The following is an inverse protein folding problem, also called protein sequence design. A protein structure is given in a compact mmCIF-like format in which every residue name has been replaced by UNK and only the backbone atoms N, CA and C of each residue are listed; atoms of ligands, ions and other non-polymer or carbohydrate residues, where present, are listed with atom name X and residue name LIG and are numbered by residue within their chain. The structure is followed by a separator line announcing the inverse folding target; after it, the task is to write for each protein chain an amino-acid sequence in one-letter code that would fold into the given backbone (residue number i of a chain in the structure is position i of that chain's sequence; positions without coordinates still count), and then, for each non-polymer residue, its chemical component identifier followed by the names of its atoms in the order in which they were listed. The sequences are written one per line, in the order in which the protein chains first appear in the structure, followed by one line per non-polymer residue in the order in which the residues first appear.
data_IF_042775622310
#
_entry.id   IF_042775622310
#
_cell.length_a   1.000
_cell.length_b   1.000
_cell.length_c   1.000
_cell.angle_alpha   90.00
_cell.angle_beta   90.00
_cell.angle_gamma   90.00
#
_symmetry.space_group_name_H-M   'P 1'
#
loop_
_entity.id
_entity.type
_entity.pdbx_description
1 polymer ?
#
# COMPACT_ATOMS: atom_id res chain seq x y z
N UNK A 1 6.46 4.08 25.40
CA UNK A 1 5.75 5.41 25.85
C UNK A 1 6.24 5.19 27.36
N UNK A 2 7.38 5.97 27.89
CA UNK A 2 7.52 6.26 29.19
C UNK A 2 7.77 7.57 29.25
N UNK A 3 6.70 8.28 29.55
CA UNK A 3 6.86 9.63 29.97
C UNK A 3 7.44 9.77 31.82
N UNK A 4 9.03 10.43 31.17
CA UNK A 4 10.12 10.44 32.58
C UNK A 4 9.68 11.92 32.95
N UNK A 5 8.66 12.71 33.27
CA UNK A 5 8.67 13.73 33.62
C UNK A 5 8.94 14.18 35.04
N UNK A 6 10.71 14.24 34.96
CA UNK A 6 11.44 14.58 36.60
C UNK A 6 11.02 15.18 36.63
N UNK A 7 9.10 16.15 37.59
CA UNK A 7 9.46 17.84 38.34
C UNK A 7 10.64 17.58 39.19
N UNK A 8 11.94 18.45 38.62
CA UNK A 8 12.74 18.93 39.95
C UNK A 8 12.35 19.99 40.86
N UNK A 9 11.51 19.46 41.92
CA UNK A 9 11.52 20.64 42.78
C UNK A 9 12.63 21.01 43.16
N UNK A 10 13.14 22.34 42.94
CA UNK A 10 14.03 23.46 43.20
C UNK A 10 14.48 22.73 45.44
N UNK A 11 15.38 22.49 45.71
CA UNK A 11 15.45 22.16 47.48
C UNK A 11 15.69 24.08 47.58
N UNK A 12 14.53 22.87 49.29
CA UNK A 12 14.21 25.06 49.66
C UNK A 12 15.36 24.86 50.70
N UNK A 13 15.88 26.19 50.04
CA UNK A 13 16.56 26.57 51.16
C UNK A 13 15.68 27.73 51.73
N UNK A 14 16.18 27.39 53.66
CA UNK A 14 15.72 28.12 54.53
C UNK A 14 15.70 29.55 54.09
N UNK A 15 14.77 30.28 53.25
CA UNK A 15 14.96 31.99 53.53
C UNK A 15 14.91 32.92 54.69
N UNK A 16 15.78 33.46 55.49
CA UNK A 16 15.79 34.28 56.12
C UNK A 16 15.18 35.35 55.64
N UNK A 17 14.37 35.91 56.21
CA UNK A 17 13.68 36.99 56.16
C UNK A 17 13.86 37.84 54.81
N UNK A 18 12.85 38.46 53.85
CA UNK A 18 12.82 39.65 53.43
C UNK A 18 13.59 40.00 52.16
N UNK A 19 14.38 39.47 51.49
CA UNK A 19 14.82 39.81 50.11
C UNK A 19 14.13 38.95 48.83
N UNK A 20 13.68 39.84 48.34
CA UNK A 20 12.96 39.40 46.91
C UNK A 20 14.22 39.25 46.17
N UNK A 21 14.35 37.74 45.31
CA UNK A 21 15.45 37.53 44.50
C UNK A 21 15.37 38.96 43.10
N UNK A 22 16.38 39.35 42.97
CA UNK A 22 16.61 40.51 42.06
C UNK A 22 17.31 39.87 41.05
N UNK A 23 16.76 40.27 39.61
CA UNK A 23 17.76 40.32 38.59
C UNK A 23 18.76 40.60 38.25
N UNK A 24 20.01 40.29 38.12
CA UNK A 24 21.00 41.12 38.09
C UNK A 24 22.26 40.61 36.92
N UNK A 25 22.05 40.86 36.05
CA UNK A 25 23.14 40.43 35.10
C UNK A 25 24.48 40.59 35.25
N UNK A 26 25.83 40.11 35.15
CA UNK A 26 26.77 40.03 35.25
C UNK A 26 27.67 40.26 34.17
N UNK A 27 28.81 40.91 33.92
CA UNK A 27 29.69 40.75 32.85
C UNK A 27 30.59 39.59 33.17
N UNK A 28 30.95 38.90 31.81
CA UNK A 28 32.21 37.81 32.05
C UNK A 28 32.89 37.82 32.88
N UNK A 29 33.94 39.17 33.60
CA UNK A 29 34.66 39.41 34.08
C UNK A 29 34.31 39.43 35.72
N UNK A 30 33.15 39.61 36.20
CA UNK A 30 32.57 39.68 37.41
C UNK A 30 32.20 38.53 37.60
N UNK A 31 31.96 37.50 36.78
CA UNK A 31 30.97 36.21 37.02
C UNK A 31 32.48 35.24 37.51
N UNK A 32 33.54 35.73 36.96
CA UNK A 32 34.48 35.02 37.30
C UNK A 32 35.02 34.86 38.50
N UNK A 33 34.97 36.36 38.42
CA UNK A 33 35.58 37.00 39.85
C UNK A 33 34.41 36.41 41.60
N UNK A 34 33.50 36.35 41.19
CA UNK A 34 32.00 35.66 41.50
C UNK A 34 32.33 34.41 41.92
N UNK A 35 32.37 33.54 41.09
CA UNK A 35 33.21 32.22 41.76
C UNK A 35 34.08 31.83 42.00
N UNK A 36 35.67 32.54 41.72
CA UNK A 36 36.65 32.56 42.39
C UNK A 36 36.25 32.85 44.15
N UNK A 37 35.15 33.92 44.22
CA UNK A 37 35.19 34.26 45.79
C UNK A 37 33.94 33.36 46.22
N UNK A 38 33.67 32.33 45.55
CA UNK A 38 32.49 31.23 46.13
C UNK A 38 31.39 31.96 46.63
N UNK A 39 30.81 32.65 45.71
CA UNK A 39 29.49 33.30 46.13
C UNK A 39 28.27 33.11 44.94
N UNK A 40 28.84 32.04 44.20
CA UNK A 40 27.51 31.02 43.23
C UNK A 40 28.10 30.27 43.43
N UNK A 41 26.48 29.80 44.50
CA UNK A 41 26.12 27.92 44.49
C UNK A 41 26.06 27.49 43.67
N UNK A 42 25.33 27.83 42.50
CA UNK A 42 24.46 26.67 41.26
C UNK A 42 24.97 28.23 40.27
N UNK A 43 25.52 27.30 39.30
CA UNK A 43 25.61 27.46 37.99
C UNK A 43 25.37 26.73 36.92
N UNK A 44 23.87 27.16 35.91
CA UNK A 44 23.63 26.53 34.77
C UNK A 44 24.56 27.21 33.50
N UNK A 45 25.14 25.99 32.88
CA UNK A 45 25.39 26.57 32.01
C UNK A 45 24.53 25.94 30.64
N UNK A 46 24.43 27.03 29.89
CA UNK A 46 23.33 26.34 28.28
C UNK A 46 24.46 26.79 27.05
N UNK A 47 24.96 25.77 26.96
CA UNK A 47 26.02 25.46 25.68
C UNK A 47 25.76 25.70 24.43
N UNK A 48 24.15 25.73 23.86
CA UNK A 48 23.63 26.44 22.41
C UNK A 48 23.12 27.21 22.72
N UNK A 49 23.64 28.07 24.04
CA UNK A 49 23.23 29.97 23.88
C UNK A 49 24.39 30.86 24.47
N UNK A 50 25.46 29.68 24.43
CA UNK A 50 26.64 30.63 25.20
C UNK A 50 26.22 31.52 26.06
N UNK A 51 25.31 31.06 27.42
CA UNK A 51 24.62 31.75 28.16
C UNK A 51 24.90 30.85 29.32
N UNK A 52 25.54 31.64 30.76
CA UNK A 52 25.34 30.47 31.80
C UNK A 52 24.26 31.51 32.89
N UNK A 53 23.09 30.86 33.16
CA UNK A 53 22.65 31.08 34.48
C UNK A 53 23.23 31.29 35.80
N UNK A 54 23.29 32.27 36.66
CA UNK A 54 23.56 31.52 37.99
C UNK A 54 22.83 31.71 39.19
N UNK A 55 23.04 31.86 40.15
CA UNK A 55 22.39 32.02 41.20
C UNK A 55 23.13 32.35 43.02
N UNK A 56 22.90 33.52 43.55
CA UNK A 56 23.81 34.12 44.41
C UNK A 56 23.40 33.40 45.69
N UNK A 57 23.80 32.86 46.84
CA UNK A 57 24.08 33.13 48.20
C UNK A 57 22.92 34.10 48.97
N UNK A 58 22.81 35.27 47.96
CA UNK A 58 21.61 36.02 48.88
C UNK A 58 20.28 35.55 48.21
N UNK A 59 20.00 34.99 47.18
CA UNK A 59 18.83 34.75 46.66
C UNK A 59 18.60 35.07 45.34
N UNK A 60 19.69 36.15 44.75
CA UNK A 60 19.52 37.27 43.65
C UNK A 60 19.99 35.61 42.44
N UNK A 61 19.45 36.26 40.81
CA UNK A 61 20.00 35.79 40.25
C UNK A 61 19.80 36.24 38.93
N UNK A 62 21.20 35.88 37.79
CA UNK A 62 21.41 36.54 36.51
C UNK A 62 22.15 35.88 35.89
N UNK A 63 22.17 36.36 34.63
CA UNK A 63 22.95 35.38 33.53
C UNK A 63 23.66 36.26 32.84
N UNK A 64 24.85 35.21 32.31
CA UNK A 64 25.92 36.19 31.79
C UNK A 64 26.70 35.61 30.30
N UNK A 65 26.72 36.37 29.51
CA UNK A 65 27.08 35.68 28.11
C UNK A 65 28.83 35.19 28.56
N UNK A 66 29.05 33.59 27.85
CA UNK A 66 30.32 33.07 28.12
C UNK A 66 30.52 32.62 26.90
N UNK A 67 32.11 32.88 26.71
CA UNK A 67 33.15 31.95 25.87
C UNK A 67 33.47 31.01 26.06
N UNK A 68 32.99 30.08 25.42
CA UNK A 68 33.78 28.43 25.85
C UNK A 68 34.65 28.13 25.61
N UNK A 69 35.76 28.13 26.33
CA UNK A 69 37.09 27.97 26.14
C UNK A 69 37.49 27.01 27.33
N UNK A 70 38.66 26.12 27.30
CA UNK A 70 38.94 25.35 28.46
C UNK A 70 39.36 26.11 29.67
N UNK A 71 39.61 26.90 30.00
CA UNK A 71 39.66 28.45 31.07
C UNK A 71 38.53 28.70 31.66
N UNK A 72 37.70 28.34 30.98
CA UNK A 72 36.27 28.44 31.62
C UNK A 72 36.19 27.31 32.54
N UNK A 73 35.97 26.32 32.04
CA UNK A 73 35.73 25.27 32.75
C UNK A 73 36.45 24.36 33.70
N UNK A 74 37.97 24.86 33.53
CA UNK A 74 39.16 25.29 34.65
C UNK A 74 38.50 25.53 36.33
N UNK A 75 38.18 26.55 36.02
CA UNK A 75 37.98 27.82 36.85
C UNK A 75 36.47 27.12 37.66
N UNK A 76 35.08 26.32 36.76
CA UNK A 76 34.18 26.27 37.24
C UNK A 76 34.41 25.05 38.08
N UNK A 77 35.60 23.82 37.88
CA UNK A 77 36.32 23.09 38.43
C UNK A 77 36.97 22.89 39.69
N UNK A 78 37.75 24.22 39.34
CA UNK A 78 38.24 24.96 40.73
C UNK A 78 37.16 26.08 42.01
N UNK A 79 35.92 25.64 41.30
CA UNK A 79 34.83 26.26 42.20
C UNK A 79 34.34 25.38 42.97
N UNK A 80 34.16 25.69 43.86
CA UNK A 80 32.64 24.99 44.93
C UNK A 80 31.35 25.25 44.60
N UNK A 81 31.30 25.16 43.56
CA UNK A 81 29.79 25.89 42.36
C UNK A 81 29.09 24.24 42.12
N UNK A 82 28.09 24.68 42.19
CA UNK A 82 27.27 23.35 41.62
C UNK A 82 26.83 23.57 39.88
N UNK A 83 28.23 22.79 39.28
CA UNK A 83 27.45 23.12 37.65
C UNK A 83 26.69 22.49 37.11
N UNK A 84 25.44 23.09 36.42
CA UNK A 84 24.15 22.06 36.05
C UNK A 84 24.77 22.36 34.41
N UNK A 85 25.02 21.45 33.64
CA UNK A 85 24.80 21.81 32.09
C UNK A 85 23.09 21.38 31.29
N UNK A 86 22.75 22.22 31.21
CA UNK A 86 21.01 21.96 30.11
C UNK A 86 21.76 21.82 28.90
N UNK A 87 21.95 20.59 28.23
CA UNK A 87 21.87 20.14 26.95
C UNK A 87 20.39 20.47 25.83
N UNK A 88 19.56 21.29 27.15
CA UNK A 88 17.69 20.98 26.49
C UNK A 88 17.96 21.87 25.19
N UNK A 89 18.43 21.30 23.90
CA UNK A 89 17.77 22.21 22.58
C UNK A 89 16.32 22.28 22.47
N UNK A 90 15.80 23.85 22.54
CA UNK A 90 14.88 23.96 22.01
C UNK A 90 14.06 23.74 20.60
N UNK A 91 13.15 22.63 20.54
CA UNK A 91 12.36 21.98 19.44
C UNK A 91 12.19 23.16 18.41
N UNK A 92 12.96 22.99 17.29
CA UNK A 92 12.75 24.05 16.37
C UNK A 92 11.43 24.14 15.67
N UNK A 93 11.39 25.06 15.33
CA UNK A 93 9.73 25.16 14.72
C UNK A 93 9.79 24.52 13.57
N UNK A 94 10.91 24.36 12.94
CA UNK A 94 11.19 23.61 11.86
C UNK A 94 10.82 22.02 11.89
N UNK A 95 11.72 21.69 12.90
CA UNK A 95 11.87 20.15 13.45
C UNK A 95 10.06 20.04 13.80
N UNK A 96 9.41 20.89 14.45
CA UNK A 96 8.12 20.68 14.81
C UNK A 96 6.78 20.65 13.60
N UNK A 97 7.35 21.41 12.32
CA UNK A 97 6.80 21.62 11.33
C UNK A 97 6.82 20.03 10.66
N UNK A 98 8.31 19.47 10.53
CA UNK A 98 8.58 18.31 9.91
C UNK A 98 7.71 17.53 10.64
N UNK A 99 7.87 17.02 11.64
CA UNK A 99 7.14 16.47 12.64
C UNK A 99 5.95 16.01 12.12
N UNK A 100 4.71 17.07 12.56
CA UNK A 100 3.46 17.31 12.23
C UNK A 100 3.22 16.66 10.34
N UNK A 101 4.00 17.21 9.45
CA UNK A 101 3.56 16.87 8.01
C UNK A 101 4.51 15.28 8.14
N UNK A 102 5.14 14.56 8.94
CA UNK A 102 5.55 13.41 8.88
C UNK A 102 4.28 12.33 9.46
N UNK A 103 3.55 13.03 10.39
CA UNK A 103 2.30 12.73 11.31
C UNK A 103 1.08 12.69 10.18
N UNK A 104 1.12 14.04 9.46
CA UNK A 104 0.00 13.66 8.40
C UNK A 104 -0.42 12.50 7.95
N UNK A 105 1.56 12.37 7.11
CA UNK A 105 1.49 11.66 5.96
C UNK A 105 1.46 9.94 6.59
N UNK A 106 2.11 9.80 7.81
CA UNK A 106 1.43 8.20 8.91
C UNK A 106 0.33 8.37 8.86
N UNK A 107 -0.52 9.06 9.14
CA UNK A 107 -2.44 9.30 9.40
C UNK A 107 -2.72 8.68 7.57
N UNK A 108 -1.97 9.63 6.72
CA UNK A 108 -3.26 9.21 5.67
C UNK A 108 -2.71 7.82 5.25
N UNK A 109 -1.48 7.28 5.29
CA UNK A 109 -1.05 6.05 4.79
C UNK A 109 -1.95 5.21 6.05
N UNK A 110 -2.18 5.19 7.06
CA UNK A 110 -2.72 4.33 7.98
C UNK A 110 -4.28 4.76 7.51
N UNK A 111 -4.47 5.30 7.37
CA UNK A 111 -5.86 5.71 7.32
C UNK A 111 -6.78 5.14 5.67
N UNK A 112 -5.61 5.13 4.92
CA UNK A 112 -5.90 3.95 3.62
C UNK A 112 -5.61 2.65 3.60
N UNK A 113 -5.01 2.54 4.42
CA UNK A 113 -4.71 1.15 4.68
C UNK A 113 -6.04 0.28 5.47
N UNK A 114 -6.96 0.87 6.59
CA UNK A 114 -7.74 0.30 7.02
C UNK A 114 -9.06 0.89 6.80
N UNK A 115 -9.18 1.88 5.57
CA UNK A 115 -10.45 2.02 4.76
C UNK A 115 -10.72 1.05 3.61
N UNK A 116 -10.10 0.04 3.88
CA UNK A 116 -10.06 -1.10 2.57
C UNK A 116 -9.49 -0.37 1.17
N UNK A 117 -9.06 0.37 1.00
CA UNK A 117 -8.50 0.68 -0.16
C UNK A 117 -7.21 0.88 0.08
N UNK A 118 -6.63 -0.41 -0.50
CA UNK A 118 -5.23 -0.61 -0.89
C UNK A 118 -4.26 0.75 -0.76
N UNK A 119 -3.03 1.57 -0.68
CA UNK A 119 -2.10 2.45 -0.92
C UNK A 119 -2.46 2.57 -2.34
N UNK A 120 -2.99 3.56 -2.68
CA UNK A 120 -2.84 4.36 -4.40
C UNK A 120 -1.31 4.06 -4.45
N UNK A 121 -1.29 3.35 -5.00
CA UNK A 121 -0.33 2.96 -5.72
C UNK A 121 0.50 3.73 -7.40
N UNK A 122 1.06 5.35 -7.23
CA UNK A 122 0.89 5.96 -8.23
C UNK A 122 1.30 5.37 -9.75
N UNK A 123 2.43 4.02 -8.89
CA UNK A 123 2.95 3.23 -10.37
C UNK A 123 1.23 2.20 -10.53
N UNK A 124 0.64 2.17 -9.90
CA UNK A 124 -0.40 0.62 -10.57
C UNK A 124 -1.40 2.11 -11.39
N UNK A 125 -1.24 1.49 -12.72
CA UNK A 125 -2.28 2.44 -13.22
C UNK A 125 -3.72 1.40 -13.84
N UNK A 126 -4.70 1.68 -12.77
CA UNK A 126 -6.12 0.82 -13.34
C UNK A 126 -6.17 0.67 -14.52
N UNK A 127 -6.14 -0.64 -14.75
CA UNK A 127 -5.60 -0.56 -16.21
C UNK A 127 -7.19 -0.80 -16.81
N UNK A 128 -7.88 0.23 -17.68
CA UNK A 128 -9.03 -0.39 -18.26
C UNK A 128 -8.96 -1.48 -19.15
N UNK A 129 -10.00 -2.50 -19.03
CA UNK A 129 -10.49 -3.15 -19.76
C UNK A 129 -11.25 -3.12 -20.70
N UNK A 130 -10.33 -3.99 -21.98
CA UNK A 130 -11.52 -3.18 -23.42
C UNK A 130 -12.52 -4.08 -23.36
N UNK A 131 -13.53 -3.24 -23.42
CA UNK A 131 -15.03 -3.43 -23.24
C UNK A 131 -15.91 -2.97 -24.80
N UNK A 132 -15.76 -3.82 -25.50
CA UNK A 132 -16.88 -3.68 -26.79
C UNK A 132 -18.14 -4.13 -26.53
N UNK A 133 -19.20 -3.47 -26.52
CA UNK A 133 -20.55 -3.24 -26.44
C UNK A 133 -21.47 -3.34 -27.88
N UNK A 134 -20.80 -3.06 -28.49
CA UNK A 134 -21.14 -3.29 -30.03
C UNK A 134 -20.98 -3.91 -30.93
N UNK A 135 -21.02 -5.56 -30.83
CA UNK A 135 -20.20 -6.16 -31.50
C UNK A 135 -20.84 -6.95 -32.77
N UNK A 136 -20.65 -6.31 -34.01
CA UNK A 136 -21.21 -6.61 -35.44
C UNK A 136 -20.84 -8.13 -36.01
N UNK A 137 -19.48 -8.56 -35.51
CA UNK A 137 -18.99 -10.03 -35.94
C UNK A 137 -20.23 -10.93 -35.43
N UNK A 138 -20.52 -12.11 -36.64
CA UNK A 138 -21.42 -13.39 -36.58
C UNK A 138 -20.46 -14.73 -36.67
N UNK A 139 -21.44 -15.90 -36.23
CA UNK A 139 -21.40 -17.22 -36.81
C UNK A 139 -21.16 -17.40 -38.00
N UNK A 140 -21.96 -16.77 -38.81
CA UNK A 140 -21.86 -15.87 -40.31
C UNK A 140 -20.29 -15.76 -41.24
N UNK A 141 -19.85 -15.39 -40.26
CA UNK A 141 -18.49 -14.20 -40.55
C UNK A 141 -17.08 -15.69 -39.98
N UNK A 142 -17.20 -16.57 -39.36
CA UNK A 142 -16.34 -17.63 -39.37
C UNK A 142 -16.86 -18.81 -39.48
N UNK A 143 -15.76 -19.33 -40.43
CA UNK A 143 -15.77 -20.70 -41.45
C UNK A 143 -14.96 -21.50 -40.39
N UNK A 144 -15.56 -22.85 -40.39
CA UNK A 144 -14.73 -24.08 -39.96
C UNK A 144 -15.30 -24.44 -39.01
N UNK A 145 -16.59 -23.99 -38.37
CA UNK A 145 -16.92 -24.19 -36.85
C UNK A 145 -17.74 -25.15 -36.88
N UNK A 146 -17.82 -25.83 -37.57
CA UNK A 146 -19.27 -26.98 -37.86
C UNK A 146 -19.17 -28.19 -37.00
N UNK A 147 -18.18 -28.67 -36.30
CA UNK A 147 -18.19 -29.11 -35.35
C UNK A 147 -17.96 -29.12 -34.03
N UNK A 148 -17.89 -27.80 -33.89
CA UNK A 148 -18.21 -27.16 -32.05
C UNK A 148 -19.90 -26.29 -32.59
N UNK A 149 -19.93 -26.00 -33.82
CA UNK A 149 -21.06 -25.22 -33.32
C UNK A 149 -22.58 -25.36 -32.58
N UNK A 150 -23.10 -26.85 -32.41
CA UNK A 150 -24.11 -27.37 -31.47
C UNK A 150 -23.67 -26.87 -29.55
N UNK A 151 -22.16 -27.16 -29.54
CA UNK A 151 -21.56 -26.54 -28.29
C UNK A 151 -21.82 -25.10 -28.16
N UNK A 152 -21.09 -24.33 -29.34
CA UNK A 152 -21.16 -22.85 -29.23
C UNK A 152 -22.24 -22.38 -28.86
N UNK A 153 -23.57 -22.56 -29.96
CA UNK A 153 -25.07 -22.44 -29.41
C UNK A 153 -25.44 -22.44 -28.40
N UNK A 154 -24.95 -23.54 -26.92
CA UNK A 154 -25.56 -23.67 -26.14
C UNK A 154 -25.11 -22.20 -25.63
N UNK A 155 -23.73 -21.94 -25.03
CA UNK A 155 -23.52 -20.73 -24.50
C UNK A 155 -24.10 -19.95 -24.99
N UNK A 156 -24.43 -19.57 -26.15
CA UNK A 156 -25.40 -18.22 -27.09
C UNK A 156 -26.82 -18.36 -26.15
N UNK A 157 -27.23 -19.46 -26.34
CA UNK A 157 -28.80 -19.81 -25.31
C UNK A 157 -28.90 -19.36 -24.22
N UNK A 158 -27.82 -19.71 -23.24
CA UNK A 158 -27.78 -19.38 -21.77
C UNK A 158 -27.42 -17.69 -22.02
N UNK A 159 -26.91 -17.31 -22.42
CA UNK A 159 -26.39 -15.85 -22.35
C UNK A 159 -28.01 -14.97 -23.09
N UNK A 160 -28.44 -15.39 -23.92
CA UNK A 160 -29.82 -14.98 -24.53
C UNK A 160 -31.00 -15.28 -23.33
N UNK A 161 -30.83 -16.51 -22.33
CA UNK A 161 -31.69 -16.63 -22.20
C UNK A 161 -31.45 -16.99 -20.53
N UNK A 162 -30.69 -16.55 -19.56
CA UNK A 162 -30.27 -17.44 -18.33
C UNK A 162 -31.45 -18.18 -17.77
N UNK A 163 -32.57 -17.56 -17.60
CA UNK A 163 -33.41 -17.59 -16.57
C UNK A 163 -33.83 -18.93 -17.10
N UNK A 164 -33.85 -19.83 -17.96
CA UNK A 164 -34.13 -20.58 -18.69
C UNK A 164 -33.68 -22.08 -17.77
N UNK A 165 -32.26 -21.55 -17.60
CA UNK A 165 -31.39 -23.05 -16.66
C UNK A 165 -31.22 -22.87 -15.45
N UNK A 166 -31.78 -21.88 -14.67
CA UNK A 166 -31.63 -21.08 -13.64
C UNK A 166 -32.75 -22.38 -12.28
N UNK A 167 -33.76 -22.67 -13.52
CA UNK A 167 -34.73 -23.64 -12.41
C UNK A 167 -34.57 -25.39 -13.07
N UNK A 168 -34.06 -25.37 -14.07
CA UNK A 168 -33.67 -27.10 -14.79
C UNK A 168 -33.11 -28.01 -14.24
N UNK A 169 -31.96 -27.16 -12.71
CA UNK A 169 -31.25 -27.98 -13.19
C UNK A 169 -29.51 -28.40 -13.47
N UNK A 170 -29.66 -27.89 -15.06
CA UNK A 170 -29.23 -28.00 -15.95
C UNK A 170 -27.15 -27.36 -15.48
N UNK A 171 -26.53 -28.50 -15.78
CA UNK A 171 -24.92 -27.74 -16.03
C UNK A 171 -24.62 -26.33 -16.64
N UNK A 172 -24.33 -25.17 -15.99
CA UNK A 172 -24.50 -23.85 -16.65
C UNK A 172 -23.00 -24.10 -17.37
N UNK A 173 -22.73 -23.68 -18.59
CA UNK A 173 -21.43 -23.52 -18.73
C UNK A 173 -20.69 -22.47 -18.54
N UNK A 174 -19.74 -22.17 -17.49
CA UNK A 174 -18.86 -21.10 -16.94
C UNK A 174 -18.27 -20.76 -17.81
N UNK A 175 -17.13 -21.37 -18.25
CA UNK A 175 -16.24 -21.40 -19.40
C UNK A 175 -15.85 -21.83 -20.41
N UNK A 176 -15.40 -21.67 -21.06
CA UNK A 176 -15.07 -22.07 -22.87
C UNK A 176 -13.85 -22.07 -22.83
N UNK A 177 -12.69 -23.26 -23.42
CA UNK A 177 -11.19 -23.25 -23.76
C UNK A 177 -11.18 -23.38 -25.30
N UNK A 178 -10.81 -22.50 -25.80
CA UNK A 178 -10.49 -22.52 -27.52
C UNK A 178 -9.17 -22.64 -27.04
N UNK A 179 -8.63 -24.01 -27.78
CA UNK A 179 -7.70 -24.50 -28.03
C UNK A 179 -7.08 -24.33 -29.79
N UNK A 180 -5.89 -24.12 -29.96
CA UNK A 180 -5.96 -24.56 -31.18
C UNK A 180 -4.63 -23.43 -31.68
N UNK A 181 -4.00 -23.67 -32.93
CA UNK A 181 -2.51 -23.40 -33.50
C UNK A 181 -2.43 -21.72 -33.86
N UNK A 182 -2.06 -20.91 -33.47
CA UNK A 182 -1.67 -19.27 -34.20
C UNK A 182 -2.30 -19.21 -35.42
N UNK A 183 -3.24 -18.10 -35.15
CA UNK A 183 -3.93 -17.75 -36.44
C UNK A 183 -5.22 -18.06 -37.16
N UNK A 184 -5.84 -19.14 -36.41
CA UNK A 184 -7.39 -19.93 -36.17
C UNK A 184 -8.47 -19.09 -36.11
N UNK A 185 -8.65 -18.21 -36.07
CA UNK A 185 -9.29 -17.30 -35.36
C UNK A 185 -10.02 -17.51 -33.77
N UNK A 186 -9.51 -17.83 -32.96
CA UNK A 186 -10.04 -18.39 -31.61
C UNK A 186 -10.98 -16.93 -31.46
N UNK A 187 -10.15 -15.88 -31.48
CA UNK A 187 -10.32 -14.37 -30.92
C UNK A 187 -11.95 -13.93 -31.43
N UNK A 188 -11.79 -14.07 -33.06
CA UNK A 188 -12.60 -13.48 -33.71
C UNK A 188 -14.21 -14.80 -33.19
N UNK A 189 -13.11 -16.13 -33.29
CA UNK A 189 -15.13 -16.87 -33.04
C UNK A 189 -15.68 -16.45 -31.46
N UNK A 190 -14.50 -16.02 -30.21
CA UNK A 190 -15.12 -15.75 -29.01
C UNK A 190 -15.76 -14.35 -29.30
N UNK A 191 -15.60 -13.58 -30.37
CA UNK A 191 -16.05 -11.83 -30.92
C UNK A 191 -17.95 -12.52 -31.47
N UNK A 192 -17.76 -13.89 -32.46
CA UNK A 192 -18.87 -13.90 -33.04
C UNK A 192 -20.13 -14.36 -31.62
N UNK A 193 -19.54 -15.45 -30.83
CA UNK A 193 -20.60 -16.01 -29.58
C UNK A 193 -20.73 -14.50 -28.65
N UNK A 194 -20.04 -13.75 -28.32
CA UNK A 194 -21.05 -12.21 -28.08
C UNK A 194 -21.68 -11.43 -28.79
N UNK A 195 -21.09 -11.65 -30.48
CA UNK A 195 -22.44 -10.62 -31.31
C UNK A 195 -23.30 -11.38 -31.52
N UNK A 196 -23.78 -13.17 -31.24
CA UNK A 196 -24.52 -13.40 -31.11
C UNK A 196 -25.08 -13.49 -30.35
N UNK A 197 -25.19 -13.60 -29.16
CA UNK A 197 -25.75 -13.53 -28.10
C UNK A 197 -26.04 -11.87 -27.62
N UNK A 198 -25.31 -10.83 -28.20
CA UNK A 198 -25.52 -9.43 -28.19
C UNK A 198 -25.37 -8.81 -26.77
N UNK A 199 -23.99 -9.56 -25.97
CA UNK A 199 -23.92 -9.19 -25.06
C UNK A 199 -22.37 -8.69 -24.63
N UNK A 200 -22.00 -7.63 -23.76
CA UNK A 200 -20.68 -6.77 -23.73
C UNK A 200 -19.68 -8.53 -24.22
N UNK A 201 -18.98 -8.04 -24.41
CA UNK A 201 -17.16 -8.29 -25.09
C UNK A 201 -16.07 -7.72 -23.81
N UNK A 202 -15.72 -8.28 -22.97
CA UNK A 202 -14.65 -8.13 -22.27
C UNK A 202 -13.37 -8.35 -22.61
N UNK A 203 -12.29 -7.67 -23.14
CA UNK A 203 -10.98 -8.82 -23.59
C UNK A 203 -9.91 -7.72 -22.94
N UNK A 204 -8.98 -9.09 -22.42
CA UNK A 204 -7.45 -9.07 -21.84
C UNK A 204 -6.59 -10.37 -22.23
N UNK A 205 -5.15 -9.81 -22.54
CA UNK A 205 -4.44 -11.03 -22.42
C UNK A 205 -3.97 -11.41 -21.31
N UNK A 206 -3.92 -12.58 -20.57
CA UNK A 206 -3.34 -13.07 -19.41
C UNK A 206 -1.97 -12.66 -19.54
N UNK A 207 -1.35 -12.16 -20.36
CA UNK A 207 0.23 -12.00 -20.17
C UNK A 207 -0.43 -10.28 -19.25
N UNK A 208 -1.42 -9.88 -19.42
CA UNK A 208 -1.24 -8.23 -18.52
C UNK A 208 -1.50 -9.20 -17.15
N UNK A 209 -1.53 -9.71 -16.13
CA UNK A 209 -1.69 -10.67 -15.09
C UNK A 209 -0.20 -10.90 -14.40
N UNK A 210 0.58 -10.56 -15.25
CA UNK A 210 2.00 -11.56 -15.20
C UNK A 210 2.86 -10.16 -14.91
N UNK A 211 3.19 -9.99 -13.52
CA UNK A 211 3.60 -8.63 -13.15
C UNK A 211 4.82 -9.26 -12.18
N UNK A 212 6.14 -7.94 -11.95
CA UNK A 212 7.18 -8.01 -11.02
C UNK A 212 6.31 -8.01 -9.46
N UNK A 213 5.15 -7.60 -8.96
CA UNK A 213 5.02 -7.66 -7.93
C UNK A 213 4.27 -8.64 -7.14
N UNK A 214 4.61 -9.21 -6.30
CA UNK A 214 3.30 -10.31 -5.92
C UNK A 214 2.23 -9.90 -5.41
N UNK A 215 1.14 -10.38 -6.01
CA UNK A 215 -0.34 -9.98 -5.65
C UNK A 215 -1.13 -8.97 -6.67
N UNK A 216 -0.59 -7.95 -7.41
CA UNK A 216 -0.92 -7.23 -8.54
C UNK A 216 -1.66 -8.18 -9.56
N UNK A 217 -1.16 -9.03 -10.26
CA UNK A 217 -2.00 -10.30 -11.03
C UNK A 217 -3.45 -10.53 -10.23
N UNK A 218 -3.10 -10.88 -9.12
CA UNK A 218 -4.36 -11.53 -8.23
C UNK A 218 -5.53 -10.01 -8.12
N UNK A 219 -5.00 -9.23 -8.12
CA UNK A 219 -5.65 -7.75 -7.88
C UNK A 219 -6.27 -7.46 -9.40
N UNK A 220 -5.85 -7.51 -10.45
CA UNK A 220 -6.49 -7.27 -11.76
C UNK A 220 -7.18 -8.32 -11.98
N UNK A 221 -6.85 -9.84 -11.63
CA UNK A 221 -8.23 -10.78 -12.15
C UNK A 221 -9.64 -10.10 -11.49
N UNK A 222 -9.45 -9.93 -10.05
CA UNK A 222 -10.26 -9.35 -8.63
C UNK A 222 -11.02 -8.16 -10.00
N UNK A 223 -10.52 -7.23 -10.19
CA UNK A 223 -10.92 -5.99 -11.35
C UNK A 223 -11.56 -5.92 -12.38
N UNK A 224 -11.24 -7.46 -13.32
CA UNK A 224 -11.49 -7.74 -14.04
C UNK A 224 -13.06 -8.49 -14.24
N UNK A 225 -13.04 -9.44 -13.15
CA UNK A 225 -14.32 -10.06 -12.49
C UNK A 225 -15.33 -8.88 -11.95
N UNK A 226 -14.95 -7.75 -11.38
CA UNK A 226 -16.09 -6.76 -10.56
C UNK A 226 -16.73 -6.12 -11.39
N UNK A 227 -15.76 -5.68 -13.29
CA UNK A 227 -16.38 -5.44 -14.01
C UNK A 227 -17.14 -6.36 -14.93
N UNK A 228 -16.88 -7.40 -15.01
CA UNK A 228 -17.79 -8.32 -15.52
C UNK A 228 -19.27 -8.56 -14.81
N UNK A 229 -19.13 -8.52 -13.38
CA UNK A 229 -20.58 -8.49 -12.70
C UNK A 229 -21.59 -6.90 -12.22
N UNK A 230 -20.43 -6.60 -12.86
CA UNK A 230 -21.22 -5.21 -12.81
C UNK A 230 -21.73 -4.73 -14.27
N UNK A 231 -21.73 -5.46 -15.34
CA UNK A 231 -21.90 -6.02 -17.01
C UNK A 231 -22.61 -6.78 -17.35
N UNK A 232 -23.04 -7.49 -16.42
CA UNK A 232 -24.14 -8.89 -16.64
C UNK A 232 -25.39 -8.46 -17.42
N UNK A 233 -25.79 -9.53 -18.76
CA UNK A 233 -24.68 -10.69 -18.91
C UNK A 233 -23.71 -10.38 -19.94
N UNK A 234 -22.73 -10.96 -19.49
CA UNK A 234 -21.73 -10.79 -20.74
C UNK A 234 -20.53 -11.77 -20.78
N UNK A 235 -19.44 -11.77 -21.79
CA UNK A 235 -18.18 -12.46 -22.23
C UNK A 235 -17.22 -11.94 -21.42
N UNK A 236 -16.23 -12.31 -20.48
CA UNK A 236 -14.71 -12.23 -20.64
C UNK A 236 -14.02 -13.06 -21.43
N UNK A 237 -13.38 -12.66 -22.09
CA UNK A 237 -12.42 -13.24 -23.21
C UNK A 237 -10.95 -13.06 -22.79
N UNK A 238 -10.02 -14.41 -22.37
CA UNK A 238 -8.70 -13.88 -21.89
C UNK A 238 -8.06 -14.77 -22.90
N UNK A 239 -7.35 -14.13 -23.90
CA UNK A 239 -6.37 -14.50 -24.34
C UNK A 239 -5.12 -14.84 -23.91
N UNK A 240 -4.15 -15.83 -24.37
CA UNK A 240 -2.86 -16.52 -24.09
C UNK A 240 -2.67 -17.36 -22.79
N UNK A 241 -4.05 -17.83 -22.45
CA UNK A 241 -4.22 -17.76 -20.74
C UNK A 241 -2.55 -18.92 -20.42
N UNK A 242 -2.07 -19.76 -21.34
CA UNK A 242 -0.85 -20.27 -21.00
C UNK A 242 0.60 -19.26 -20.41
N UNK A 243 -0.13 -17.85 -20.53
CA UNK A 243 1.08 -16.99 -19.87
C UNK A 243 1.00 -17.62 -18.30
N UNK A 244 -0.28 -17.33 -17.35
CA UNK A 244 -0.39 -17.52 -16.45
C UNK A 244 -0.58 -19.14 -15.86
N UNK A 245 -1.31 -19.46 -16.94
CA UNK A 245 -2.05 -21.41 -16.66
C UNK A 245 -0.72 -21.94 -16.73
N UNK A 246 0.44 -22.10 -16.65
CA UNK A 246 1.56 -23.16 -17.04
C UNK A 246 1.88 -24.01 -15.66
N UNK A 247 1.57 -25.50 -16.02
CA UNK A 247 1.70 -26.50 -14.87
C UNK A 247 3.32 -25.67 -14.01
N UNK A 248 3.01 -26.53 -13.06
CA UNK A 248 4.17 -26.09 -11.23
C UNK A 248 5.60 -26.77 -12.58
N UNK A 249 6.44 -26.59 -12.73
CA UNK A 249 8.07 -26.75 -12.92
C UNK A 249 8.38 -26.16 -11.41
N UNK A 250 9.08 -27.72 -11.31
CA UNK A 250 10.10 -27.50 -9.58
C UNK A 250 11.05 -26.88 -9.79
N UNK A 251 11.01 -25.39 -9.93
CA UNK A 251 12.20 -24.18 -9.78
C UNK A 251 11.76 -22.66 -9.14
N UNK A 252 12.51 -22.88 -8.21
CA UNK A 252 11.92 -21.89 -7.23
C UNK A 252 12.66 -20.73 -7.30
N UNK A 253 11.68 -20.07 -8.32
CA UNK A 253 12.49 -18.50 -8.33
C UNK A 253 10.98 -17.62 -8.21
N UNK A 254 10.96 -16.28 -7.67
CA UNK A 254 9.88 -15.79 -6.70
C UNK A 254 9.13 -15.28 -8.21
N UNK A 255 9.23 -15.48 -9.30
CA UNK A 255 8.35 -15.33 -10.35
C UNK A 255 6.89 -16.54 -10.66
N UNK A 256 7.56 -17.51 -10.09
CA UNK A 256 6.37 -18.69 -10.00
C UNK A 256 5.24 -18.26 -8.75
N UNK A 257 5.53 -18.00 -7.95
CA UNK A 257 4.20 -18.09 -6.92
C UNK A 257 3.67 -16.89 -7.36
N UNK A 258 3.96 -15.47 -8.06
CA UNK A 258 2.93 -14.69 -8.34
C UNK A 258 2.11 -15.00 -9.31
N UNK A 259 2.37 -16.09 -10.79
CA UNK A 259 1.71 -16.44 -11.19
C UNK A 259 0.95 -17.95 -10.70
N UNK A 260 1.61 -18.52 -10.09
CA UNK A 260 0.29 -19.25 -8.98
C UNK A 260 -0.34 -18.57 -8.17
N UNK A 261 -0.48 -17.66 -7.39
CA UNK A 261 -1.57 -16.70 -6.29
C UNK A 261 -1.95 -16.05 -7.59
N UNK A 262 -1.86 -15.80 -8.65
CA UNK A 262 -2.74 -15.11 -9.92
C UNK A 262 -4.10 -16.22 -10.37
N UNK A 263 -3.46 -17.69 -10.91
CA UNK A 263 -4.24 -18.59 -11.26
C UNK A 263 -5.32 -19.10 -10.46
N UNK A 264 -4.87 -19.20 -8.72
CA UNK A 264 -5.32 -19.55 -7.55
C UNK A 264 -6.76 -18.42 -7.63
N UNK A 265 -6.40 -17.26 -7.69
CA UNK A 265 -7.37 -15.90 -7.70
C UNK A 265 -8.62 -16.18 -8.77
N UNK A 266 -7.92 -16.41 -10.28
CA UNK A 266 -8.83 -16.71 -11.35
C UNK A 266 -9.50 -17.91 -11.24
N UNK A 267 -9.08 -19.07 -11.00
CA UNK A 267 -10.06 -20.17 -10.06
C UNK A 267 -11.01 -20.26 -9.00
N UNK A 268 -10.73 -19.13 -8.10
CA UNK A 268 -11.46 -18.48 -6.79
C UNK A 268 -13.00 -17.45 -7.32
N UNK A 269 -12.67 -16.93 -8.45
CA UNK A 269 -13.55 -15.70 -8.80
C UNK A 269 -14.49 -16.90 -10.12
N UNK A 270 -13.72 -18.19 -10.90
CA UNK A 270 -14.82 -18.61 -11.51
C UNK A 270 -15.38 -19.94 -10.68
N UNK A 271 -14.81 -20.17 -9.64
CA UNK A 271 -15.78 -20.79 -8.54
C UNK A 271 -17.06 -20.49 -8.05
N UNK A 272 -16.19 -19.31 -8.21
CA UNK A 272 -17.46 -18.12 -6.85
C UNK A 272 -18.42 -17.50 -7.99
N UNK A 273 -18.87 -17.85 -9.03
CA UNK A 273 -19.92 -17.38 -9.97
C UNK A 273 -21.30 -18.27 -9.28
N UNK A 274 -22.14 -17.44 -8.99
CA UNK A 274 -23.69 -17.78 -8.42
C UNK A 274 -24.08 -18.43 -9.39
N UNK A 275 -25.25 -19.58 -9.72
CA UNK A 275 -25.89 -20.39 -10.91
C UNK A 275 -26.55 -19.55 -11.33
N UNK A 276 -26.94 -18.19 -10.90
CA UNK A 276 -27.72 -16.73 -11.38
C UNK A 276 -26.81 -15.56 -12.23
N UNK A 277 -25.67 -15.98 -12.44
CA UNK A 277 -24.43 -14.57 -12.82
C UNK A 277 -24.77 -15.10 -14.61
N UNK A 278 -25.16 -14.23 -15.29
CA UNK A 278 -25.12 -14.47 -16.86
C UNK A 278 -23.86 -14.25 -16.98
N UNK A 279 -22.54 -14.55 -16.48
CA UNK A 279 -21.11 -14.52 -17.06
C UNK A 279 -20.42 -15.56 -17.25
N UNK A 280 -19.85 -15.64 -19.02
CA UNK A 280 -19.26 -16.49 -19.21
C UNK A 280 -17.70 -16.04 -19.46
N UNK A 281 -16.84 -17.24 -19.05
CA UNK A 281 -15.26 -17.36 -19.13
C UNK A 281 -14.83 -17.50 -20.83
N UNK A 282 -14.32 -17.02 -21.39
CA UNK A 282 -14.30 -17.89 -22.62
C UNK A 282 -12.06 -17.54 -22.63
N UNK A 283 -11.29 -18.69 -22.28
CA UNK A 283 -10.19 -18.82 -22.57
C UNK A 283 -9.55 -18.84 -23.90
N UNK A 284 -8.35 -18.77 -24.54
CA UNK A 284 -8.12 -19.12 -25.80
C UNK A 284 -6.05 -19.29 -25.50
N UNK A 285 -5.65 -20.62 -26.35
CA UNK A 285 -4.27 -21.01 -25.68
C UNK A 285 -4.35 -21.30 -27.10
N UNK A 286 -2.32 -21.29 -27.14
CA UNK A 286 -2.03 -21.91 -28.42
C UNK A 286 -0.88 -23.31 -27.67
N UNK A 287 -1.10 -23.63 -26.47
CA UNK A 287 -0.52 -24.56 -25.94
C UNK A 287 -1.24 -25.43 -24.76
N UNK A 288 -2.13 -26.30 -24.73
CA UNK A 288 -3.33 -26.67 -24.16
C UNK A 288 -2.52 -27.53 -23.17
N UNK A 289 -1.32 -28.47 -23.76
CA UNK A 289 -0.11 -29.42 -23.09
C UNK A 289 0.14 -29.22 -22.27
N UNK A 290 0.55 -27.46 -21.63
CA UNK A 290 1.41 -27.05 -20.69
C UNK A 290 0.06 -26.74 -19.84
N UNK A 291 -1.02 -26.34 -19.76
CA UNK A 291 -1.84 -26.37 -18.82
C UNK A 291 -2.00 -26.62 -17.35
N UNK A 292 -2.08 -25.98 -16.48
CA UNK A 292 -2.67 -26.57 -15.18
C UNK A 292 -3.98 -27.55 -15.13
N UNK A 293 -4.07 -28.48 -14.68
CA UNK A 293 -5.27 -29.39 -14.46
C UNK A 293 -6.31 -28.88 -14.29
N UNK A 294 -5.82 -28.13 -12.60
CA UNK A 294 -6.79 -27.03 -12.01
C UNK A 294 -7.80 -26.47 -13.15
N UNK A 295 -7.25 -25.55 -14.66
CA UNK A 295 -7.90 -24.83 -15.42
C UNK A 295 -9.18 -25.76 -15.78
N UNK A 296 -8.77 -27.13 -16.38
CA UNK A 296 -9.95 -28.07 -17.49
C UNK A 296 -10.77 -29.07 -16.08
N UNK A 297 -10.85 -28.64 -15.20
CA UNK A 297 -11.76 -29.45 -13.91
C UNK A 297 -13.26 -28.94 -14.72
N UNK A 298 -14.02 -29.78 -14.51
CA UNK A 298 -15.45 -29.46 -14.53
C UNK A 298 -16.06 -28.30 -13.80
N UNK A 299 -16.56 -27.01 -14.59
CA UNK A 299 -17.39 -26.06 -13.71
C UNK A 299 -16.50 -24.93 -13.88
N UNK A 300 -15.29 -25.40 -14.77
CA UNK A 300 -14.34 -23.93 -15.11
C UNK A 300 -14.22 -24.16 -16.26
N UNK A 301 -13.24 -24.36 -17.69
CA UNK A 301 -12.66 -24.63 -18.59
C UNK A 301 -13.36 -26.44 -19.00
N UNK A 302 -14.18 -26.06 -20.02
CA UNK A 302 -14.74 -27.37 -19.78
C UNK A 302 -14.69 -27.44 -21.83
#
# INVERSE_FOLDING_TARGET
MFSLTKKFTAPSVKIQKEHQPEYQPKTYTQFVKSLKNKELPVVVVKPNKSIAEFYEKNGDYGDVQIVQNEKLWEVLMESDTDVIVDVSQPISVVDTVIMLFFASYIFTVVRTFFSGGGMPNPFIKSQEFDMDRQITTRFSDVEGIDSAKDELEEIVDFLKNPHKYYGSGARIPRGALLAGAPGTGKTLLARAIAGESNVPFIQCSAANFVEMFVGVGAKRVRELFQVARENQPCIIFIDEIDAVGKQRGGGGFPSNDEREQTINQLLTEMDGFDNETGIVVIAATNRIDILDEALLRPGRFD
#
